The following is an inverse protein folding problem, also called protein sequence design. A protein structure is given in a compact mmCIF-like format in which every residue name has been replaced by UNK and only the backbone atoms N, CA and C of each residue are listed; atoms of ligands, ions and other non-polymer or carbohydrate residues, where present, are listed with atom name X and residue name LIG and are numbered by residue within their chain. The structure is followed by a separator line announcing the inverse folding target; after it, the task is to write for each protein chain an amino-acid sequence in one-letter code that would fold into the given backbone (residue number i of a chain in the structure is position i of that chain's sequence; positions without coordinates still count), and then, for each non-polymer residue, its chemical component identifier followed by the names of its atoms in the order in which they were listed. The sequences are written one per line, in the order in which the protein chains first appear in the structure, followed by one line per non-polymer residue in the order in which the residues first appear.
data_IF_163154355562
#
_entry.id   IF_163154355562
#
_cell.length_a   1.000
_cell.length_b   1.000
_cell.length_c   1.000
_cell.angle_alpha   90.00
_cell.angle_beta   90.00
_cell.angle_gamma   90.00
#
_symmetry.space_group_name_H-M   'P 1'
#
loop_
_entity.id
_entity.type
_entity.pdbx_description
1 polymer ?
#
# COMPACT_ATOMS: atom_id res chain seq x y z
N UNK A 1 5.92 27.08 4.22
CA UNK A 1 4.83 26.93 4.89
C UNK A 1 3.47 27.46 3.67
N UNK A 2 3.33 27.86 2.83
CA UNK A 2 2.48 28.01 1.73
C UNK A 2 2.35 26.40 1.46
N UNK A 3 3.05 25.27 1.01
CA UNK A 3 2.73 23.94 0.62
C UNK A 3 1.89 23.41 1.47
N UNK A 4 2.56 23.46 2.76
CA UNK A 4 1.72 22.13 4.18
C UNK A 4 -0.13 22.93 4.31
N UNK A 5 -0.23 24.43 4.06
CA UNK A 5 -1.09 25.22 4.11
C UNK A 5 -2.15 24.73 3.16
N UNK A 6 -1.83 24.81 1.90
CA UNK A 6 -2.62 23.97 0.61
C UNK A 6 -2.92 22.70 0.81
N UNK A 7 -1.95 21.43 1.49
CA UNK A 7 -2.20 20.43 1.71
C UNK A 7 -3.70 20.19 2.98
N UNK A 8 -2.98 20.85 3.81
CA UNK A 8 -3.90 20.74 4.94
C UNK A 8 -5.47 21.23 4.47
N UNK A 9 -5.61 22.40 3.34
CA UNK A 9 -6.85 22.90 2.84
C UNK A 9 -7.46 21.66 2.33
N UNK A 10 -6.58 20.86 1.62
CA UNK A 10 -6.93 19.42 0.60
C UNK A 10 -7.73 18.50 1.57
N UNK A 11 -7.02 18.17 2.71
CA UNK A 11 -7.32 17.13 3.16
C UNK A 11 -8.39 17.45 4.11
N UNK A 12 -9.16 18.51 4.56
CA UNK A 12 -9.89 18.98 5.48
C UNK A 12 -11.28 18.98 4.48
N UNK A 13 -10.92 19.58 3.51
CA UNK A 13 -11.95 19.91 2.40
C UNK A 13 -12.56 18.04 1.48
N UNK A 14 -11.38 17.45 1.56
CA UNK A 14 -11.54 15.80 1.10
C UNK A 14 -12.12 14.69 1.93
N UNK A 15 -12.57 15.11 3.36
CA UNK A 15 -13.03 14.60 4.67
C UNK A 15 -14.40 15.42 5.10
N UNK A 16 -15.23 16.35 4.15
CA UNK A 16 -15.69 17.27 4.82
C UNK A 16 -17.22 16.22 4.72
N UNK A 17 -17.42 15.32 3.86
CA UNK A 17 -18.82 14.41 3.93
C UNK A 17 -18.64 12.93 5.46
N UNK A 18 -17.54 13.70 6.41
CA UNK A 18 -17.72 12.26 7.61
C UNK A 18 -18.26 13.68 8.88
N UNK A 19 -18.56 12.59 9.09
CA UNK A 19 -19.17 13.43 10.87
C UNK A 19 -18.05 13.82 12.27
N UNK A 20 -18.35 15.03 12.83
CA UNK A 20 -16.97 15.02 13.70
C UNK A 20 -16.53 13.57 14.31
N UNK A 21 -17.69 12.93 15.02
CA UNK A 21 -17.82 11.07 15.73
C UNK A 21 -16.85 10.58 15.14
N UNK A 22 -17.41 10.52 13.43
CA UNK A 22 -16.30 9.98 12.95
C UNK A 22 -14.69 9.94 12.52
N UNK A 23 -14.86 11.07 12.57
CA UNK A 23 -13.29 11.41 12.60
C UNK A 23 -12.56 11.69 14.00
N UNK A 24 -13.08 11.77 15.24
CA UNK A 24 -12.49 11.18 15.99
C UNK A 24 -12.59 10.11 16.69
N UNK A 25 -13.52 9.00 16.16
CA UNK A 25 -13.21 7.27 16.36
C UNK A 25 -12.41 7.06 15.82
N UNK A 26 -11.87 7.85 14.50
CA UNK A 26 -10.72 7.19 13.42
C UNK A 26 -9.29 7.42 13.99
N UNK A 27 -9.75 9.12 14.78
CA UNK A 27 -8.31 9.73 15.54
C UNK A 27 -7.89 8.73 16.41
N UNK A 28 -8.69 8.39 17.21
CA UNK A 28 -8.64 7.35 18.68
C UNK A 28 -8.10 6.12 18.34
N UNK A 29 -8.94 5.90 17.41
CA UNK A 29 -8.36 4.13 16.75
C UNK A 29 -6.42 4.38 16.45
N UNK A 30 -6.55 5.56 15.15
CA UNK A 30 -5.12 5.62 15.09
C UNK A 30 -3.68 6.19 16.14
N UNK A 31 -4.75 6.89 17.11
CA UNK A 31 -3.22 7.16 18.31
C UNK A 31 -3.27 5.79 19.11
N UNK A 32 -3.95 4.79 19.18
CA UNK A 32 -3.54 3.40 20.14
C UNK A 32 -2.96 2.81 19.43
N UNK A 33 -2.90 3.01 17.84
CA UNK A 33 -2.20 1.91 16.77
C UNK A 33 -0.67 2.88 16.64
N UNK A 34 -0.75 3.98 16.45
CA UNK A 34 0.68 4.58 16.60
C UNK A 34 1.17 4.72 18.10
N UNK A 35 0.53 4.49 19.31
CA UNK A 35 1.11 4.78 20.47
C UNK A 35 1.30 6.13 20.59
N UNK A 36 0.89 7.43 19.90
CA UNK A 36 1.58 8.47 19.75
C UNK A 36 0.02 9.33 19.42
N UNK A 37 0.01 10.83 19.40
CA UNK A 37 -1.00 11.00 19.73
C UNK A 37 -1.38 11.35 17.61
N UNK A 38 -2.43 10.79 17.65
CA UNK A 38 -3.09 10.47 15.89
C UNK A 38 -3.56 11.73 15.29
N UNK A 39 -3.64 12.79 16.21
CA UNK A 39 -3.94 13.94 15.50
C UNK A 39 -2.06 14.70 14.35
N UNK A 40 -1.53 14.39 15.42
CA UNK A 40 -0.04 14.86 15.62
C UNK A 40 0.84 13.96 14.03
N UNK A 41 0.42 12.48 14.35
CA UNK A 41 0.91 11.15 13.23
C UNK A 41 0.39 11.94 12.34
N UNK A 42 -1.00 11.98 11.94
CA UNK A 42 -1.58 12.39 10.92
C UNK A 42 -1.06 13.63 10.47
N UNK A 43 -0.83 14.23 11.25
CA UNK A 43 -0.42 15.99 10.29
C UNK A 43 1.18 15.47 10.05
N UNK A 44 1.90 14.78 10.34
CA UNK A 44 3.08 14.60 9.78
C UNK A 44 3.33 14.06 8.74
N UNK A 45 2.49 13.06 8.26
CA UNK A 45 2.04 11.87 6.98
C UNK A 45 1.62 13.24 5.93
N UNK A 46 0.76 13.92 6.65
CA UNK A 46 0.47 15.37 5.50
C UNK A 46 1.73 16.10 5.29
N UNK A 47 2.41 16.07 6.34
CA UNK A 47 3.77 17.54 5.90
C UNK A 47 4.53 16.89 5.12
N UNK A 48 5.17 15.92 5.24
CA UNK A 48 6.06 14.53 4.33
C UNK A 48 5.37 14.28 3.07
N UNK A 49 4.05 14.36 2.76
CA UNK A 49 3.82 13.95 1.21
C UNK A 49 4.44 14.84 0.71
N UNK A 50 4.95 14.63 -0.68
CA UNK A 50 5.96 15.16 -1.47
C UNK A 50 4.49 16.09 -2.57
N UNK A 51 3.78 15.42 -2.94
CA UNK A 51 2.87 15.99 -4.10
C UNK A 51 1.27 15.93 -3.61
N UNK A 52 1.35 17.48 -3.98
CA UNK A 52 -0.50 18.06 -2.76
C UNK A 52 -1.66 16.61 -3.11
N UNK A 53 -1.45 16.28 -4.83
CA UNK A 53 -2.11 15.31 -5.12
C UNK A 53 -2.42 13.87 -4.75
N UNK A 54 -1.60 13.19 -3.48
CA UNK A 54 -1.59 11.86 -2.71
C UNK A 54 -2.04 12.62 -1.66
N UNK A 55 -2.49 13.70 -1.40
CA UNK A 55 -3.48 14.33 -0.59
C UNK A 55 -5.17 13.62 -0.70
N UNK A 56 -5.22 13.95 -1.81
CA UNK A 56 -6.99 12.79 -2.30
C UNK A 56 -6.55 10.89 -2.33
N UNK A 57 -5.49 10.65 -1.96
CA UNK A 57 -5.56 9.25 -1.74
C UNK A 57 -5.04 8.56 -0.40
N UNK A 58 -4.70 9.83 0.40
CA UNK A 58 -4.70 9.96 1.60
C UNK A 58 -6.30 10.02 2.28
N UNK A 59 -7.28 10.93 1.74
CA UNK A 59 -8.65 11.00 2.12
C UNK A 59 -9.12 10.10 1.79
N UNK A 60 -9.15 8.97 0.61
CA UNK A 60 -9.88 7.98 0.18
C UNK A 60 -9.06 6.95 0.97
N UNK A 61 -7.65 6.77 1.35
CA UNK A 61 -7.35 5.54 2.22
C UNK A 61 -8.36 5.80 4.00
N UNK A 62 -8.27 6.57 4.58
CA UNK A 62 -8.91 6.89 5.96
C UNK A 62 -10.19 6.95 5.64
N UNK A 63 -10.99 7.11 4.32
CA UNK A 63 -12.36 6.84 4.46
C UNK A 63 -12.63 5.37 4.06
N UNK A 64 -11.75 4.58 3.64
CA UNK A 64 -11.66 3.27 3.52
C UNK A 64 -11.67 2.74 4.56
N UNK A 65 -10.78 3.61 5.40
CA UNK A 65 -10.60 2.91 7.34
C UNK A 65 -11.84 3.29 7.81
N UNK A 66 -12.40 4.17 7.96
CA UNK A 66 -13.84 4.70 8.69
C UNK A 66 -14.88 4.70 8.50
N UNK A 67 -14.81 3.36 6.69
CA UNK A 67 -16.04 2.11 6.02
C UNK A 67 -15.76 0.98 6.88
N UNK A 68 -14.94 0.60 7.45
CA UNK A 68 -14.23 -0.55 7.64
C UNK A 68 -13.85 -1.44 6.65
N UNK A 69 -13.28 -1.01 5.57
CA UNK A 69 -13.16 -1.87 4.25
C UNK A 69 -11.32 -2.05 4.50
N UNK A 70 -10.62 -0.92 5.12
CA UNK A 70 -9.48 -1.49 6.14
C UNK A 70 -9.50 -1.12 7.64
N UNK A 71 -8.48 -2.34 7.90
CA UNK A 71 -7.96 -1.98 9.20
C UNK A 71 -6.98 -0.85 9.57
N UNK A 72 -7.37 -0.46 10.67
CA UNK A 72 -5.85 0.79 11.62
C UNK A 72 -4.88 0.26 10.50
N UNK A 73 -4.24 -1.19 11.21
CA UNK A 73 -3.05 -1.34 10.67
C UNK A 73 -2.17 -1.01 8.92
N UNK A 74 -3.63 -1.59 8.32
CA UNK A 74 -3.47 -1.71 6.84
C UNK A 74 -3.24 0.04 6.46
N UNK A 75 -4.39 1.13 7.56
CA UNK A 75 -3.88 2.81 6.81
C UNK A 75 -2.81 3.01 7.39
N UNK A 76 -1.93 2.54 8.54
CA UNK A 76 -0.79 3.24 8.99
C UNK A 76 0.66 2.69 8.03
N UNK A 77 0.41 1.13 7.14
CA UNK A 77 1.13 1.04 6.63
C UNK A 77 1.07 1.60 5.04
N UNK A 78 -0.17 1.68 4.72
CA UNK A 78 -0.44 2.59 3.48
C UNK A 78 -0.17 3.88 3.40
N UNK A 79 -0.14 4.35 4.84
CA UNK A 79 0.36 6.13 5.05
C UNK A 79 2.22 5.95 4.61
N UNK A 80 2.70 4.90 4.83
CA UNK A 80 4.09 4.38 4.80
C UNK A 80 4.57 4.76 3.08
N UNK A 81 3.64 3.47 3.02
CA UNK A 81 3.75 3.51 1.13
C UNK A 81 3.52 4.97 0.37
N UNK A 82 2.68 5.63 0.98
CA UNK A 82 2.48 6.95 0.04
C UNK A 82 3.06 7.66 0.59
N UNK A 83 4.17 7.89 1.95
CA UNK A 83 5.28 7.98 1.52
C UNK A 83 6.41 8.38 1.02
N UNK A 84 6.64 7.03 0.72
CA UNK A 84 7.75 6.86 0.51
C UNK A 84 7.52 6.73 -1.64
N UNK A 85 6.38 6.13 -1.71
CA UNK A 85 6.33 6.18 -3.59
C UNK A 85 6.16 7.55 -4.29
N UNK A 86 6.86 7.81 -5.10
CA UNK A 86 7.03 9.26 -5.99
C UNK A 86 5.53 9.48 -6.57
N UNK A 87 5.15 10.40 -6.48
CA UNK A 87 3.43 10.64 -7.35
C UNK A 87 3.77 10.17 -8.67
N UNK A 88 5.10 10.36 -9.81
CA UNK A 88 4.64 9.93 -10.83
C UNK A 88 4.77 8.35 -11.00
N UNK A 89 5.21 7.56 -10.23
CA UNK A 89 4.99 6.27 -10.24
C UNK A 89 3.76 5.53 -9.85
N UNK A 90 2.59 6.40 -9.69
CA UNK A 90 1.14 5.57 -9.19
C UNK A 90 0.55 5.34 -10.09
N UNK A 91 0.53 5.62 -11.34
CA UNK A 91 0.10 5.43 -12.73
C UNK A 91 0.63 3.89 -13.55
N UNK A 92 1.84 3.84 -12.95
CA UNK A 92 2.36 2.39 -13.23
C UNK A 92 2.05 1.09 -12.46
N UNK A 93 1.37 1.26 -11.23
CA UNK A 93 0.48 0.46 -10.24
C UNK A 93 -0.30 -0.27 -10.61
N UNK A 94 -1.13 0.06 -12.11
CA UNK A 94 -1.75 -0.39 -12.78
C UNK A 94 -1.42 -1.51 -13.38
N UNK A 95 0.12 -1.87 -13.98
CA UNK A 95 0.56 -2.81 -14.57
C UNK A 95 1.13 -4.22 -14.37
N UNK A 96 1.60 -3.73 -13.05
CA UNK A 96 1.52 -4.84 -11.81
C UNK A 96 0.32 -5.94 -11.93
N UNK A 97 -0.43 -5.80 -12.27
CA UNK A 97 -1.79 -6.45 -12.06
C UNK A 97 -1.77 -7.79 -12.56
N UNK A 98 -0.66 -7.85 -13.58
CA UNK A 98 -0.54 -9.24 -13.83
C UNK A 98 1.35 -9.07 -13.75
N UNK A 99 1.63 -10.22 -14.16
CA UNK A 99 3.56 -10.03 -14.09
C UNK A 99 4.22 -9.07 -15.16
N UNK A 100 4.86 -8.04 -14.76
CA UNK A 100 5.46 -6.98 -14.92
C UNK A 100 6.71 -6.87 -14.25
N UNK A 101 7.75 -6.24 -15.66
CA UNK A 101 8.60 -5.58 -15.24
C UNK A 101 8.95 -4.46 -16.35
N UNK A 102 9.44 -3.22 -15.70
CA UNK A 102 9.77 -1.51 -16.20
C UNK A 102 11.22 -1.22 -15.20
N UNK A 103 12.34 -1.22 -15.76
CA UNK A 103 13.86 -0.50 -15.47
C UNK A 103 13.59 0.34 -15.08
N UNK A 104 13.78 0.46 -13.32
CA UNK A 104 13.60 1.92 -12.79
C UNK A 104 12.53 2.15 -12.14
N UNK A 105 11.08 1.74 -12.70
CA UNK A 105 9.82 1.29 -11.90
C UNK A 105 10.11 0.38 -10.65
N UNK A 106 10.67 -0.65 -11.40
CA UNK A 106 11.15 -1.66 -10.51
C UNK A 106 11.65 -1.56 -9.25
N UNK A 107 12.56 -0.37 -9.71
CA UNK A 107 13.18 -0.08 -8.65
C UNK A 107 13.17 0.47 -7.59
N UNK A 108 11.69 1.35 -7.64
CA UNK A 108 11.22 2.51 -6.65
C UNK A 108 9.89 1.61 -6.13
N UNK A 109 9.07 0.79 -6.74
CA UNK A 109 7.86 0.32 -6.25
C UNK A 109 8.35 -0.89 -6.05
N UNK A 110 9.49 -1.60 -5.75
CA UNK A 110 9.77 -3.01 -4.31
C UNK A 110 10.08 -2.44 -3.20
N UNK A 111 10.88 -1.33 -3.02
CA UNK A 111 11.41 -0.94 -2.00
C UNK A 111 10.23 0.05 -1.24
N UNK A 112 9.32 0.72 -2.10
CA UNK A 112 8.30 1.18 -1.06
C UNK A 112 6.86 0.12 -1.30
N UNK A 113 7.46 -1.35 -1.05
CA UNK A 113 6.59 -2.22 -0.64
C UNK A 113 5.03 -2.32 -1.25
N UNK A 114 5.18 -2.04 -2.51
CA UNK A 114 4.05 -2.16 -3.61
C UNK A 114 3.70 -3.69 -4.03
N UNK A 115 5.25 -4.17 -4.73
CA UNK A 115 5.31 -5.16 -5.27
C UNK A 115 6.12 -5.70 -4.76
N UNK A 116 5.64 -7.54 -5.33
CA UNK A 116 6.86 -8.48 -4.96
C UNK A 116 7.42 -8.94 -6.49
N UNK A 117 8.65 -9.84 -6.04
CA UNK A 117 8.88 -10.71 -7.38
C UNK A 117 8.08 -11.89 -7.42
N UNK A 118 7.38 -11.99 -8.82
CA UNK A 118 6.44 -12.88 -9.01
C UNK A 118 6.87 -14.20 -10.02
N UNK A 119 7.90 -13.50 -10.38
CA UNK A 119 8.81 -14.46 -11.56
C UNK A 119 10.33 -14.72 -11.62
N UNK A 120 10.67 -15.61 -10.60
CA UNK A 120 12.68 -15.48 -10.56
C UNK A 120 13.61 -16.03 -12.41
N UNK A 121 13.80 -15.34 -13.20
CA UNK A 121 14.03 -16.17 -14.19
C UNK A 121 15.60 -15.73 -14.40
N UNK A 122 16.36 -16.99 -14.58
CA UNK A 122 17.65 -16.40 -14.32
C UNK A 122 18.01 -16.25 -15.84
N UNK A 123 17.20 -16.37 -16.87
CA UNK A 123 17.53 -16.26 -18.13
C UNK A 123 16.82 -15.23 -18.99
N UNK A 124 15.28 -14.76 -18.47
CA UNK A 124 14.28 -14.00 -18.95
C UNK A 124 13.80 -13.39 -18.34
N UNK A 125 14.77 -12.58 -17.08
CA UNK A 125 14.53 -11.23 -16.77
C UNK A 125 13.17 -11.43 -15.19
N UNK A 126 13.66 -10.89 -14.46
CA UNK A 126 12.50 -10.85 -13.25
C UNK A 126 11.23 -10.39 -13.44
N UNK A 127 9.92 -11.04 -13.31
CA UNK A 127 8.79 -9.70 -13.22
C UNK A 127 8.45 -9.71 -11.70
N UNK A 128 7.07 -9.14 -11.78
CA UNK A 128 6.83 -8.66 -10.47
C UNK A 128 5.45 -8.28 -10.63
N UNK A 129 4.84 -8.44 -10.08
CA UNK A 129 3.02 -8.13 -9.38
C UNK A 129 2.70 -7.22 -8.25
N UNK A 130 1.72 -6.81 -7.93
CA UNK A 130 1.55 -5.91 -6.57
C UNK A 130 0.75 -7.02 -5.34
N UNK A 131 2.04 -6.75 -4.14
CA UNK A 131 1.25 -7.49 -3.09
C UNK A 131 0.21 -7.12 -2.29
N UNK A 132 0.08 -7.65 -1.41
CA UNK A 132 -1.52 -6.94 -0.63
C UNK A 132 -1.64 -5.48 -0.23
N UNK A 133 -0.72 -5.04 0.07
CA UNK A 133 -0.29 -3.90 0.21
C UNK A 133 -0.68 -2.65 -1.05
N UNK A 134 -0.31 -3.55 -2.08
CA UNK A 134 -0.29 -2.44 -3.40
C UNK A 134 -1.69 -2.59 -4.03
N UNK A 135 -2.61 -3.62 -3.87
CA UNK A 135 -3.61 -4.28 -4.07
C UNK A 135 -4.87 -3.22 -3.50
N UNK A 136 -4.82 -3.21 -1.88
CA UNK A 136 -5.42 -2.43 -0.93
C UNK A 136 -4.91 -0.48 -1.22
N UNK A 137 -4.19 -0.39 -1.94
CA UNK A 137 -3.64 1.47 -2.49
C UNK A 137 -4.17 1.41 -3.90
N UNK A 138 -4.33 0.63 -4.79
CA UNK A 138 -5.51 0.80 -5.99
C UNK A 138 -6.45 0.65 -5.92
N UNK A 139 -6.89 -0.14 -4.83
CA UNK A 139 -8.72 -0.39 -4.82
C UNK A 139 -9.23 1.10 -3.83
N UNK A 140 -8.02 1.62 -2.71
CA UNK A 140 -8.78 2.22 -2.22
C UNK A 140 -8.40 3.49 -1.74
N UNK A 141 -7.30 3.87 -2.28
CA UNK A 141 -6.52 4.84 -2.19
C UNK A 141 -6.69 5.60 -3.72
N UNK A 142 -6.95 4.69 -4.80
CA UNK A 142 -6.87 5.33 -6.28
C UNK A 142 -8.19 5.05 -7.12
N UNK A 143 -8.85 4.41 -5.88
CA UNK A 143 -10.28 4.12 -6.41
C UNK A 143 -10.25 2.77 -8.21
N UNK A 144 -9.17 2.31 -7.81
CA UNK A 144 -9.74 1.47 -9.02
C UNK A 144 -10.05 -0.01 -8.59
N UNK A 145 -10.89 -0.41 -9.53
CA UNK A 145 -11.31 -2.01 -9.17
C UNK A 145 -10.09 -2.75 -9.75
N UNK A 146 -10.22 -3.44 -8.80
CA UNK A 146 -9.11 -4.97 -8.16
C UNK A 146 -9.65 -5.84 -7.31
N UNK A 147 -9.31 -6.93 -7.64
CA UNK A 147 -9.33 -8.31 -6.40
C UNK A 147 -8.85 -8.23 -5.24
N UNK A 148 -8.47 -8.42 -3.98
CA UNK A 148 -8.12 -8.32 -2.65
C UNK A 148 -7.50 -9.73 -2.50
N UNK A 149 -7.88 -10.74 -3.28
CA UNK A 149 -7.09 -11.58 -3.09
C UNK A 149 -5.35 -12.08 -2.60
N UNK A 150 -5.47 -12.36 -1.45
CA UNK A 150 -4.26 -12.44 -1.42
C UNK A 150 -3.36 -13.03 -1.92
N UNK A 151 -1.83 -13.00 -2.58
CA UNK A 151 -1.10 -13.93 -3.56
C UNK A 151 -1.44 -15.62 -2.84
N UNK A 152 -1.72 -16.34 -3.41
CA UNK A 152 -1.33 -17.64 -3.56
C UNK A 152 0.32 -17.34 -2.89
N UNK A 153 0.56 -18.16 -1.96
CA UNK A 153 1.89 -18.45 -1.66
C UNK A 153 2.80 -18.80 -2.85
N UNK A 154 3.64 -18.04 -3.53
CA UNK A 154 4.77 -19.21 -4.45
C UNK A 154 5.08 -20.28 -4.22
N UNK A 155 4.45 -21.06 -4.81
CA UNK A 155 4.90 -22.54 -5.25
C UNK A 155 6.39 -22.41 -5.18
N UNK A 156 7.15 -22.66 -4.24
CA UNK A 156 8.41 -22.68 -4.69
C UNK A 156 8.20 -23.65 -5.73
N UNK A 157 9.45 -24.12 -6.45
CA UNK A 157 9.83 -25.04 -7.57
C UNK A 157 10.73 -25.91 -6.59
N UNK A 158 10.04 -26.99 -5.85
CA UNK A 158 10.73 -27.95 -5.30
C UNK A 158 11.63 -27.67 -3.61
N UNK A 159 10.24 -27.91 -3.14
CA UNK A 159 10.52 -28.64 -1.64
C UNK A 159 10.29 -30.01 -1.96
N UNK A 160 11.53 -30.78 -2.31
CA UNK A 160 11.05 -32.19 -1.91
C UNK A 160 10.80 -32.62 -0.45
N UNK A 161 9.46 -33.01 -1.12
CA UNK A 161 8.71 -33.86 0.42
C UNK A 161 9.64 -34.72 0.85
N UNK A 162 10.14 -35.04 2.31
CA UNK A 162 10.78 -35.97 3.05
C UNK A 162 10.94 -37.52 2.48
N UNK A 163 9.88 -37.80 1.80
CA UNK A 163 9.39 -39.21 1.28
C UNK A 163 10.29 -39.92 0.61
N UNK A 164 11.37 -39.16 0.14
CA UNK A 164 11.72 -39.83 -0.95
C UNK A 164 13.27 -40.50 -0.55
N UNK A 165 13.33 -40.79 0.58
CA UNK A 165 14.78 -41.55 1.01
C UNK A 165 14.73 -42.77 1.60
N UNK A 166 13.11 -43.41 1.44
CA UNK A 166 13.65 -44.81 1.49
C UNK A 166 12.63 -45.75 0.42
N UNK A 167 14.06 -47.03 0.08
CA UNK A 167 13.88 -47.48 -0.91
C UNK A 167 14.96 -47.85 -1.93
N UNK A 168 16.44 -48.08 -1.79
CA UNK A 168 17.22 -48.34 -2.39
C UNK A 168 18.26 -48.09 -1.12
N UNK A 169 19.29 -49.52 -0.95
CA UNK A 169 19.06 -50.34 -2.16
C UNK A 169 19.24 -52.12 -0.70
N UNK A 170 19.17 -53.06 -1.28
CA UNK A 170 19.78 -54.76 -0.93
C UNK A 170 21.34 -54.27 -1.07
#
# INVERSE_FOLDING_TARGET
MRRLYKKMVLFLYGLSDFSQRDKEKFLHEYTVASQEKGSEVLLAVIDKIDNANKISILCNLMRAKINGEISIDNFVRLCQVIERLPYVDFKNLVKYKVDYSELGTDDVLSPSGVIYNSVIDANGGDKYRLNYMGKLLLRYGMNVCIDLDAPSSVLMPNTLTPDALAWKEI
#
